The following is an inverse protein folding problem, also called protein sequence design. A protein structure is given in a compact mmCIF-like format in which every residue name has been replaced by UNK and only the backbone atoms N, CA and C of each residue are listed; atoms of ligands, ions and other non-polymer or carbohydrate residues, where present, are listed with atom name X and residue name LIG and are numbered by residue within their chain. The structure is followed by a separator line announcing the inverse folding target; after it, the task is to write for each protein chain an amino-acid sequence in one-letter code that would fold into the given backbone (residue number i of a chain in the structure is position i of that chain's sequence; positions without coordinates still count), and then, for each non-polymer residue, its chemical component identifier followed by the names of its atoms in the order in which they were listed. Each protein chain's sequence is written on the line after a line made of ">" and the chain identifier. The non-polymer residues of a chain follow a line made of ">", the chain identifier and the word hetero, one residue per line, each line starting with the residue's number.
data_IF_815594796249
#
_entry.id   IF_815594796249
#
_cell.length_a   1.000
_cell.length_b   1.000
_cell.length_c   1.000
_cell.angle_alpha   90.00
_cell.angle_beta   90.00
_cell.angle_gamma   90.00
#
_symmetry.space_group_name_H-M   'P 1'
#
loop_
_entity.id
_entity.type
_entity.pdbx_description
1 polymer ?
#
# COMPACT_ATOMS: atom_id res chain seq x y z
N UNK A 1 2.31 11.26 -9.52
CA UNK A 1 3.13 11.78 -10.89
C UNK A 1 3.96 12.38 -11.27
N UNK A 2 5.01 12.36 -11.93
CA UNK A 2 6.53 13.05 -11.75
C UNK A 2 6.40 14.74 -11.87
N UNK A 3 5.51 14.68 -12.53
CA UNK A 3 5.16 16.69 -12.18
C UNK A 3 4.02 16.89 -11.58
N UNK A 4 3.56 16.12 -10.08
CA UNK A 4 2.82 16.50 -9.18
C UNK A 4 3.04 17.77 -8.23
N UNK A 5 2.29 18.73 -7.93
CA UNK A 5 2.22 19.86 -7.86
C UNK A 5 3.42 20.27 -6.41
N UNK A 6 3.26 18.77 -5.80
CA UNK A 6 3.86 18.70 -4.35
C UNK A 6 5.07 18.08 -4.34
N UNK A 7 5.70 17.57 -5.89
CA UNK A 7 7.06 16.83 -6.10
C UNK A 7 7.96 17.25 -5.18
N UNK A 8 8.67 18.51 -5.17
CA UNK A 8 9.29 19.41 -5.25
C UNK A 8 9.35 19.64 -3.49
N UNK A 9 8.15 19.89 -2.47
CA UNK A 9 8.23 20.07 -1.27
C UNK A 9 8.37 19.25 -0.22
N UNK A 10 9.21 19.26 1.02
CA UNK A 10 9.21 18.52 1.56
C UNK A 10 7.33 17.61 2.69
N UNK A 11 8.02 16.25 2.44
CA UNK A 11 6.90 15.49 2.28
C UNK A 11 6.89 15.62 4.29
N UNK A 12 6.20 16.21 4.62
CA UNK A 12 5.64 16.33 6.23
C UNK A 12 4.51 15.79 6.29
N UNK A 13 4.19 15.26 7.72
CA UNK A 13 2.81 15.38 7.94
C UNK A 13 1.54 16.17 7.78
N UNK A 14 1.79 17.84 7.79
CA UNK A 14 0.54 18.60 7.67
C UNK A 14 0.93 18.37 6.37
N UNK A 15 1.82 18.72 5.29
CA UNK A 15 1.69 18.88 3.77
C UNK A 15 1.05 17.25 3.15
N UNK A 16 1.23 16.13 4.06
CA UNK A 16 0.85 14.73 3.46
C UNK A 16 -0.99 14.96 3.76
N UNK A 17 -1.25 15.20 5.02
CA UNK A 17 -2.42 15.62 5.69
C UNK A 17 -3.19 16.78 4.79
N UNK A 18 -2.84 17.45 3.76
CA UNK A 18 -3.52 18.62 3.04
C UNK A 18 -3.98 17.97 1.12
N UNK A 19 -2.85 16.60 1.29
CA UNK A 19 -3.30 15.70 -0.47
C UNK A 19 -4.73 14.99 -0.01
N UNK A 20 -4.84 14.66 -1.36
CA UNK A 20 -6.43 13.85 -1.56
C UNK A 20 -6.28 12.65 -1.57
N UNK A 21 -6.16 11.88 -1.15
CA UNK A 21 -5.93 10.10 -1.31
C UNK A 21 -6.47 9.75 -2.19
N UNK A 22 -5.93 8.34 -2.57
CA UNK A 22 -6.37 7.13 -3.23
C UNK A 22 -6.31 6.46 -1.70
N UNK A 23 -7.82 5.75 -1.47
CA UNK A 23 -7.28 4.12 -0.56
C UNK A 23 -7.92 3.07 -1.57
N UNK A 24 -6.87 1.74 -1.60
CA UNK A 24 -7.01 0.56 -2.11
C UNK A 24 -7.79 -0.20 -1.04
N UNK A 25 -8.20 -0.74 -0.92
CA UNK A 25 -9.24 -1.95 -0.31
C UNK A 25 -10.61 -2.59 -0.91
N UNK A 26 -10.21 -4.13 -0.25
CA UNK A 26 -11.81 -4.66 -0.75
C UNK A 26 -13.05 -4.42 -0.03
N UNK A 27 -12.88 -4.07 1.30
CA UNK A 27 -13.20 -3.58 2.18
C UNK A 27 -14.09 -2.31 1.64
N UNK A 28 -15.47 -2.59 2.03
CA UNK A 28 -16.41 -1.06 1.50
C UNK A 28 -16.38 -0.08 3.14
N UNK A 29 -15.93 -0.23 4.09
CA UNK A 29 -15.84 -0.02 5.38
C UNK A 29 -14.94 -0.29 6.27
N UNK A 30 -13.99 0.59 7.07
CA UNK A 30 -13.19 0.44 7.96
C UNK A 30 -11.69 1.29 7.52
N UNK A 31 -11.55 1.63 8.79
CA UNK A 31 -9.53 2.15 8.45
C UNK A 31 -8.62 0.89 8.03
N UNK A 32 -7.59 1.20 7.02
CA UNK A 32 -6.57 0.78 6.97
C UNK A 32 -5.47 0.83 7.71
N UNK A 33 -4.43 0.32 7.45
CA UNK A 33 -2.93 -0.07 7.96
C UNK A 33 -2.08 1.71 8.27
N UNK A 34 -2.40 2.40 7.20
CA UNK A 34 -2.41 4.00 7.42
C UNK A 34 -2.78 4.36 7.93
N UNK A 35 -4.32 4.63 8.10
CA UNK A 35 -5.29 5.15 9.09
C UNK A 35 -4.90 4.82 10.12
N UNK A 36 -4.81 3.51 10.67
CA UNK A 36 -4.27 3.19 12.35
C UNK A 36 -3.78 3.93 12.52
N UNK A 37 -2.36 3.99 11.77
CA UNK A 37 -1.24 4.84 11.72
C UNK A 37 -1.32 6.03 12.34
N UNK A 38 -2.11 6.95 11.80
CA UNK A 38 -2.44 8.35 11.79
C UNK A 38 -3.23 8.59 12.61
N UNK A 39 -4.18 7.67 12.93
CA UNK A 39 -5.00 8.18 14.77
C UNK A 39 -3.63 7.91 15.52
N UNK A 40 -2.91 7.31 16.04
CA UNK A 40 -1.52 8.01 16.45
C UNK A 40 -0.80 9.03 16.51
N UNK A 41 -1.44 9.96 15.94
CA UNK A 41 -1.06 11.91 15.66
C UNK A 41 -1.81 12.16 15.90
N UNK A 42 -3.38 11.79 15.95
CA UNK A 42 -4.55 12.17 16.42
C UNK A 42 -5.04 12.82 14.71
N UNK A 43 -4.35 12.48 13.66
CA UNK A 43 -4.71 12.55 12.34
C UNK A 43 -5.57 11.91 11.59
N UNK A 44 -6.60 12.56 10.40
CA UNK A 44 -6.82 11.74 9.58
C UNK A 44 -6.60 12.53 8.15
N UNK A 45 -6.66 11.28 7.26
CA UNK A 45 -6.58 12.33 5.86
C UNK A 45 -7.37 12.00 4.76
N UNK A 46 -7.58 12.91 3.98
CA UNK A 46 -8.70 13.10 2.80
C UNK A 46 -8.85 12.37 2.03
N UNK A 47 -9.82 10.71 1.99
CA UNK A 47 -9.81 10.02 1.22
C UNK A 47 -10.86 10.68 -0.19
N UNK A 48 -10.50 10.51 -0.99
CA UNK A 48 -11.16 11.39 -2.43
C UNK A 48 -11.53 10.22 -3.34
N UNK A 49 -10.92 8.78 -3.17
CA UNK A 49 -11.31 7.53 -3.69
C UNK A 49 -10.85 6.47 -3.42
N UNK A 50 -11.78 5.51 -3.46
CA UNK A 50 -11.59 3.87 -3.03
C UNK A 50 -11.61 3.12 -3.76
N UNK A 51 -10.84 2.14 -4.11
CA UNK A 51 -10.30 1.31 -5.31
C UNK A 51 -10.18 -0.06 -4.43
N UNK A 52 -10.61 -0.86 -5.46
CA UNK A 52 -9.62 -2.27 -5.20
C UNK A 52 -8.65 -2.86 -5.45
N UNK A 53 -8.12 -2.11 -6.26
CA UNK A 53 -6.66 -2.77 -6.98
C UNK A 53 -5.79 -1.76 -6.86
N UNK A 54 -4.29 -1.85 -6.38
CA UNK A 54 -3.50 -1.44 -6.75
C UNK A 54 -3.23 -0.64 -8.25
N UNK A 55 -3.37 -1.60 -9.13
CA UNK A 55 -3.34 -0.97 -10.74
C UNK A 55 -4.19 -0.23 -11.24
N UNK A 56 -5.37 0.01 -10.68
CA UNK A 56 -6.59 0.91 -11.01
C UNK A 56 -5.97 2.37 -10.38
N UNK A 57 -5.31 2.38 -8.67
CA UNK A 57 -5.03 3.23 -8.08
C UNK A 57 -3.93 3.79 -9.04
N UNK A 58 -2.53 2.94 -9.41
CA UNK A 58 -1.48 3.57 -10.13
C UNK A 58 -1.85 4.25 -11.06
N UNK A 59 -3.25 3.51 -12.30
CA UNK A 59 -3.60 4.41 -13.16
C UNK A 59 -4.19 5.85 -13.03
N UNK A 60 -4.82 5.86 -11.90
CA UNK A 60 -5.61 7.29 -11.28
C UNK A 60 -4.73 8.53 -11.38
N UNK A 61 -3.90 7.93 -10.69
CA UNK A 61 -2.95 8.90 -9.71
C UNK A 61 -1.70 9.06 -10.78
N UNK A 62 -1.04 8.64 -11.84
CA UNK A 62 -0.60 8.78 -13.05
C UNK A 62 -1.31 10.40 -14.09
N UNK A 63 -2.44 10.01 -14.13
CA UNK A 63 -3.15 11.10 -14.50
C UNK A 63 -3.96 12.16 -13.65
N UNK A 64 -3.66 12.55 -12.32
CA UNK A 64 -4.12 13.44 -11.40
C UNK A 64 -3.43 14.05 -10.15
N UNK A 65 -3.67 14.74 -9.74
CA UNK A 65 -3.11 15.20 -8.27
C UNK A 65 -3.20 14.24 -7.41
N UNK A 66 -3.58 12.90 -7.02
CA UNK A 66 -4.52 12.47 -5.55
C UNK A 66 -2.74 11.74 -5.57
N UNK A 67 -2.58 11.05 -4.34
CA UNK A 67 -1.98 10.25 -3.80
C UNK A 67 -2.46 8.97 -3.30
N UNK A 68 -1.13 8.01 -3.43
CA UNK A 68 -1.21 6.58 -3.15
C UNK A 68 -0.31 6.72 -2.00
N UNK A 69 -0.47 6.03 -1.02
CA UNK A 69 0.22 5.37 0.49
C UNK A 69 -0.07 3.61 -0.13
N UNK A 70 1.24 3.12 -0.04
CA UNK A 70 1.31 1.63 -1.05
C UNK A 70 2.41 0.75 -0.70
N UNK A 71 2.62 -0.21 0.16
CA UNK A 71 3.84 -1.17 -0.08
C UNK A 71 4.95 -0.86 -0.83
N UNK A 72 6.20 -0.39 -0.41
CA UNK A 72 7.35 -0.29 -1.04
C UNK A 72 7.81 -1.22 -2.70
N UNK A 73 7.39 -2.63 -1.91
CA UNK A 73 7.55 -3.87 -3.13
C UNK A 73 6.72 -3.45 -4.63
N UNK A 74 5.06 -3.40 -3.89
CA UNK A 74 3.97 -2.96 -5.22
C UNK A 74 4.67 -1.45 -6.16
N UNK A 75 4.53 -0.43 -5.26
CA UNK A 75 5.13 0.90 -5.86
C UNK A 75 6.12 0.74 -7.13
N UNK A 76 6.97 -0.63 -6.75
CA UNK A 76 8.55 -0.67 -7.35
C UNK A 76 8.22 -1.14 -9.11
N UNK A 77 7.28 -1.17 -9.39
CA UNK A 77 6.09 -2.25 -10.24
C UNK A 77 5.96 -1.46 -11.13
N UNK A 78 5.52 0.16 -10.84
CA UNK A 78 4.89 1.28 -11.69
C UNK A 78 5.94 1.97 -11.63
N UNK A 79 5.96 2.82 -12.80
CA UNK A 79 6.95 4.30 -13.06
C UNK A 79 6.20 5.50 -12.38
N UNK A 80 6.46 5.43 -11.05
CA UNK A 80 5.52 6.84 -10.59
C UNK A 80 6.75 7.04 -9.33
N UNK A 81 6.78 8.48 -9.21
CA UNK A 81 7.70 8.83 -7.87
C UNK A 81 7.18 8.90 -6.46
N UNK A 82 8.58 7.87 -6.08
CA UNK A 82 8.11 7.36 -4.52
C UNK A 82 8.42 8.46 -3.66
N UNK A 83 7.68 8.76 -2.46
CA UNK A 83 8.57 9.19 -1.16
C UNK A 83 8.43 8.53 -0.21
N UNK A 84 9.44 8.86 0.81
CA UNK A 84 9.03 8.07 2.42
C UNK A 84 7.87 8.71 2.82
N UNK A 85 6.86 7.80 3.55
CA UNK A 85 6.16 8.67 4.64
C UNK A 85 6.73 9.41 5.75
N UNK A 86 6.43 10.54 6.32
CA UNK A 86 6.36 11.22 7.01
C UNK A 86 5.99 10.78 8.63
N UNK A 87 5.73 9.50 8.74
CA UNK A 87 5.29 8.87 10.13
C UNK A 87 5.72 7.52 9.70
N UNK A 88 5.61 6.57 11.08
CA UNK A 88 6.04 4.73 10.73
C UNK A 88 4.34 4.49 10.70
N UNK A 89 4.21 3.79 9.69
CA UNK A 89 3.39 2.64 9.37
C UNK A 89 3.75 0.79 9.62
N UNK A 90 3.54 0.73 10.62
CA UNK A 90 3.57 -1.11 10.93
C UNK A 90 4.48 -2.00 9.25
N UNK A 91 5.04 -2.58 9.23
CA UNK A 91 5.28 -3.25 8.07
C UNK A 91 4.14 -4.32 7.82
N UNK A 92 3.97 -4.59 6.58
CA UNK A 92 2.48 -5.43 6.16
C UNK A 92 3.35 -6.87 6.58
N UNK A 93 2.56 -7.66 7.21
CA UNK A 93 3.22 -9.23 7.81
C UNK A 93 1.87 -10.15 6.77
N UNK A 94 2.90 -10.52 5.94
CA UNK A 94 1.71 -11.42 5.10
C UNK A 94 2.15 -12.79 5.62
N UNK A 95 0.89 -13.96 5.43
CA UNK A 95 0.56 -15.20 6.31
C UNK A 95 0.55 -15.71 5.17
N UNK A 96 1.36 -17.34 4.92
CA UNK A 96 0.38 -18.27 4.06
C UNK A 96 -0.19 -19.33 4.94
N UNK A 97 -1.34 -19.41 4.59
CA UNK A 97 -2.55 -20.81 4.91
C UNK A 97 -2.65 -21.66 4.76
N UNK A 98 -2.51 -23.08 4.45
CA UNK A 98 -3.16 -24.13 3.62
C UNK A 98 -3.96 -24.86 4.76
N UNK A 99 -4.16 -25.64 4.24
CA UNK A 99 -5.77 -26.95 4.83
C UNK A 99 -4.80 -27.76 5.20
N UNK A 100 -4.92 -28.34 6.39
CA UNK A 100 -4.22 -29.40 7.16
C UNK A 100 -3.90 -30.51 6.58
N UNK A 101 -5.29 -31.34 5.09
CA UNK A 101 -5.14 -32.27 4.10
C UNK A 101 -4.03 -32.03 3.37
N UNK A 102 -3.35 -30.52 3.21
CA UNK A 102 -2.53 -30.28 2.40
C UNK A 102 -1.05 -30.63 2.40
N UNK A 103 -0.80 -30.39 3.66
CA UNK A 103 0.56 -30.35 4.06
C UNK A 103 1.16 -31.16 3.66
N UNK A 104 1.23 -32.74 3.58
CA UNK A 104 2.04 -33.77 3.37
C UNK A 104 2.04 -34.20 1.73
N UNK A 105 1.22 -33.11 1.02
CA UNK A 105 1.16 -33.18 -0.75
C UNK A 105 2.56 -32.73 -1.66
N UNK A 106 3.47 -33.13 -1.70
CA UNK A 106 4.50 -32.82 -2.29
C UNK A 106 4.04 -31.46 -3.23
N UNK A 107 3.24 -31.52 -3.93
CA UNK A 107 2.59 -29.99 -4.87
C UNK A 107 2.68 -29.35 -4.36
N UNK A 108 2.37 -29.33 -2.99
CA UNK A 108 1.74 -28.83 -2.09
C UNK A 108 2.85 -27.62 -1.61
N UNK A 109 4.00 -28.63 -1.00
CA UNK A 109 5.46 -28.33 -0.39
C UNK A 109 5.93 -27.79 -1.16
N UNK A 110 5.78 -27.62 -2.79
CA UNK A 110 7.04 -27.35 -3.12
C UNK A 110 6.52 -25.96 -3.80
N UNK A 111 5.15 -25.40 -3.98
CA UNK A 111 4.70 -24.51 -4.03
C UNK A 111 4.72 -23.54 -2.98
N UNK A 112 4.50 -24.21 -1.59
CA UNK A 112 4.56 -22.72 -0.48
C UNK A 112 5.99 -22.50 -0.15
N UNK A 113 6.87 -24.09 -0.44
CA UNK A 113 8.26 -23.75 -0.23
C UNK A 113 8.99 -22.44 -1.49
N UNK A 114 7.98 -22.49 -2.84
CA UNK A 114 8.80 -21.62 -3.56
C UNK A 114 8.17 -20.02 -3.58
N UNK A 115 7.04 -19.77 -2.86
CA UNK A 115 6.53 -18.78 -2.33
C UNK A 115 7.09 -18.36 -1.36
N UNK A 116 7.68 -18.99 -0.11
CA UNK A 116 8.36 -18.53 0.78
C UNK A 116 9.74 -18.37 0.10
N UNK A 117 10.35 -18.52 -0.68
CA UNK A 117 11.51 -17.99 -1.28
C UNK A 117 11.42 -16.95 -1.97
N UNK A 118 10.40 -16.72 -2.71
CA UNK A 118 10.12 -15.25 -3.65
C UNK A 118 10.06 -14.45 -2.55
N UNK A 119 9.54 -14.29 -1.24
CA UNK A 119 8.71 -13.75 -0.48
C UNK A 119 9.87 -13.11 0.72
N UNK A 120 11.31 -14.27 0.45
CA UNK A 120 12.34 -13.89 1.94
C UNK A 120 13.44 -13.11 1.55
N UNK A 121 12.99 -12.15 0.27
CA UNK A 121 14.31 -11.32 -0.73
C UNK A 121 14.37 -9.94 0.50
#
# INVERSE_FOLDING_TARGET
>A
RPDHPMVDEPLTLDSYLSMRHIHVSSRRKGLGQVDMALLKHQAERKIQLRVQHYRVAAEVISGTDLVLTVPRFLASQYSLTLRPLPFDVPALDLHLYWHRQSDSDPSHRWLRESLLTLFQK
#
